data_IF_621869172013
#
_entry.id   IF_621869172013
#
_cell.length_a   1.000
_cell.length_b   1.000
_cell.length_c   1.000
_cell.angle_alpha   90.00
_cell.angle_beta   90.00
_cell.angle_gamma   90.00
#
_symmetry.space_group_name_H-M   'P 1'
#
loop_
_entity.id
_entity.type
_entity.pdbx_description
1 polymer ?
#
# COMPACT_ATOMS: atom_id res chain seq x y z
N UNK A 1 -4.96 5.99 0.16
CA UNK A 1 -4.82 4.64 1.08
C UNK A 1 -5.67 4.71 2.26
N UNK A 2 -6.42 3.51 2.20
CA UNK A 2 -7.58 3.34 3.23
C UNK A 2 -7.26 2.09 3.51
N UNK A 3 -8.12 2.04 5.04
CA UNK A 3 -7.79 0.56 6.35
C UNK A 3 -9.00 0.42 6.88
N UNK A 4 -9.05 -0.68 7.27
CA UNK A 4 -10.37 -1.30 8.19
C UNK A 4 -10.06 -0.48 9.63
N UNK A 5 -10.76 -0.69 10.54
CA UNK A 5 -11.26 -0.17 11.81
C UNK A 5 -9.71 -0.72 12.76
N UNK A 6 -9.66 -1.85 12.39
CA UNK A 6 -8.43 -2.57 13.37
C UNK A 6 -6.86 -2.01 12.76
N UNK A 7 -6.83 -1.27 11.76
CA UNK A 7 -5.34 -1.17 11.49
C UNK A 7 -4.76 -2.64 10.82
N UNK A 8 -5.71 -3.27 10.63
CA UNK A 8 -5.25 -4.84 9.87
C UNK A 8 -4.63 -5.05 8.52
N UNK A 9 -5.28 -4.15 7.88
CA UNK A 9 -5.62 -4.47 6.31
C UNK A 9 -5.32 -2.52 5.32
N UNK A 10 -4.39 -2.73 4.91
CA UNK A 10 -4.54 -0.97 4.21
C UNK A 10 -4.63 -1.71 2.80
N UNK A 11 -4.96 -0.62 2.32
CA UNK A 11 -5.32 -0.73 0.19
C UNK A 11 -5.10 0.66 0.16
N UNK A 12 -5.00 0.49 -1.47
CA UNK A 12 -5.00 1.78 -2.20
C UNK A 12 -6.30 2.68 -1.76
N UNK A 13 -6.93 2.01 -2.43
CA UNK A 13 -8.68 2.26 -2.68
C UNK A 13 -9.34 1.93 -1.47
N UNK A 14 -10.99 1.52 -1.84
CA UNK A 14 -11.86 1.37 -0.85
C UNK A 14 -12.44 -0.49 -1.46
N UNK A 15 -12.47 -0.22 -3.05
CA UNK A 15 -12.68 -1.25 -3.82
C UNK A 15 -11.49 -2.22 -3.51
N UNK A 16 -10.05 -2.00 -3.69
CA UNK A 16 -9.23 -3.27 -3.65
C UNK A 16 -9.00 -3.30 -2.07
N UNK A 17 -9.54 -2.90 -1.12
CA UNK A 17 -9.64 -3.26 0.08
C UNK A 17 -11.07 -4.31 0.52
N UNK A 18 -12.27 -3.87 -0.26
CA UNK A 18 -13.47 -5.03 -0.18
C UNK A 18 -12.70 -6.23 -0.78
N UNK A 19 -12.33 -6.47 -2.37
CA UNK A 19 -11.43 -7.48 -2.65
C UNK A 19 -10.95 -8.21 -1.87
N UNK A 20 -10.18 -7.65 -0.77
CA UNK A 20 -9.24 -8.18 0.23
C UNK A 20 -10.53 -8.71 1.12
N UNK A 21 -11.43 -8.55 1.42
CA UNK A 21 -12.57 -9.07 2.47
C UNK A 21 -12.81 -7.90 3.53
N UNK A 22 -12.59 -6.77 3.35
CA UNK A 22 -12.22 -5.77 4.70
C UNK A 22 -13.16 -4.36 4.19
N UNK A 23 -13.51 -4.07 4.99
CA UNK A 23 -14.80 -2.89 5.22
C UNK A 23 -13.80 -1.73 5.43
N UNK A 24 -13.82 -0.60 4.24
CA UNK A 24 -13.25 0.76 4.45
C UNK A 24 -13.70 1.26 6.17
N UNK A 25 -12.50 1.71 6.77
CA UNK A 25 -13.53 2.73 7.96
C UNK A 25 -12.37 4.28 8.02
N UNK A 26 -11.11 4.10 7.29
CA UNK A 26 -9.90 5.18 7.72
C UNK A 26 -9.46 5.66 6.69
N UNK A 27 -9.58 6.71 6.14
CA UNK A 27 -8.50 7.22 5.17
C UNK A 27 -6.87 7.24 5.68
N UNK A 28 -5.90 7.18 4.98
CA UNK A 28 -4.85 7.41 5.42
C UNK A 28 -3.76 7.98 4.57
N UNK A 29 -2.85 8.87 5.18
CA UNK A 29 -1.86 9.77 3.96
C UNK A 29 -0.83 8.66 4.07
N UNK A 30 -0.19 8.81 2.65
CA UNK A 30 0.54 8.07 2.05
C UNK A 30 1.74 7.59 2.90
N UNK A 31 2.20 8.38 3.64
CA UNK A 31 3.33 8.48 4.51
C UNK A 31 3.16 7.80 5.98
N UNK A 32 1.66 7.54 6.37
CA UNK A 32 1.55 7.08 7.22
C UNK A 32 1.67 5.41 7.02
N UNK A 33 0.75 5.28 5.89
CA UNK A 33 0.33 3.85 5.66
C UNK A 33 1.53 3.21 5.08
N UNK A 34 2.23 3.68 3.85
CA UNK A 34 2.99 3.01 3.69
C UNK A 34 4.61 2.23 4.56
N UNK A 35 4.76 3.17 5.74
CA UNK A 35 5.71 2.34 6.78
C UNK A 35 4.12 0.99 7.39
N UNK A 36 3.48 1.52 7.63
CA UNK A 36 2.98 0.04 8.25
C UNK A 36 2.59 -1.06 6.87
N UNK A 37 2.09 -0.70 5.97
CA UNK A 37 2.19 -1.60 4.99
C UNK A 37 3.76 -2.24 4.97
N UNK A 38 4.66 -1.52 5.02
CA UNK A 38 6.05 -2.57 4.63
C UNK A 38 6.26 -3.09 5.88
N UNK A 39 6.08 -2.78 6.73
CA UNK A 39 6.40 -3.72 8.33
C UNK A 39 5.20 -5.52 8.17
N UNK A 40 4.04 -4.93 8.08
CA UNK A 40 2.73 -5.94 7.84
C UNK A 40 3.38 -6.86 6.68
N UNK A 41 3.90 -7.01 5.19
CA UNK A 41 4.51 -7.43 4.73
C UNK A 41 5.91 -8.29 4.75
N UNK A 42 6.87 -7.63 5.75
CA UNK A 42 8.41 -8.06 5.72
C UNK A 42 8.57 -7.10 4.57
N UNK A 43 8.48 -6.06 4.00
CA UNK A 43 9.41 -5.48 2.72
C UNK A 43 9.94 -4.01 3.19
N UNK A 44 10.97 -3.85 2.40
CA UNK A 44 11.85 -2.92 3.04
C UNK A 44 11.10 -1.15 2.58
N UNK A 45 11.02 -0.03 3.11
CA UNK A 45 10.87 1.23 2.97
C UNK A 45 12.02 1.69 1.97
N UNK A 46 12.28 2.84 1.02
CA UNK A 46 13.02 3.59 0.88
C UNK A 46 13.02 4.56 0.41
N UNK A 47 13.07 5.76 0.94
CA UNK A 47 13.09 7.35 -0.07
C UNK A 47 13.90 7.12 -1.19
N UNK A 48 13.03 7.55 -2.52
CA UNK A 48 13.44 7.60 -4.07
C UNK A 48 14.36 9.26 -3.86
N UNK A 49 15.28 9.13 -4.55
CA UNK A 49 15.72 10.58 -4.82
C UNK A 49 15.15 11.08 -6.45
N UNK A 50 15.60 12.02 -6.61
CA UNK A 50 15.39 12.53 -7.94
C UNK A 50 15.38 11.95 -9.41
N UNK A 51 16.29 10.36 -9.07
CA UNK A 51 16.06 9.95 -10.82
C UNK A 51 15.19 8.90 -10.69
N UNK A 52 14.20 8.79 -9.72
CA UNK A 52 12.69 8.36 -10.12
C UNK A 52 11.78 9.04 -9.93
N UNK A 53 11.09 8.82 -10.90
CA UNK A 53 9.47 9.35 -10.90
C UNK A 53 8.42 8.47 -10.69
N UNK A 54 7.57 7.83 -9.66
CA UNK A 54 6.87 7.08 -9.43
C UNK A 54 5.37 8.03 -9.88
N UNK A 55 4.36 7.23 -10.56
CA UNK A 55 3.13 8.04 -10.97
C UNK A 55 2.48 8.50 -9.98
N UNK A 56 2.58 7.48 -8.87
CA UNK A 56 1.78 8.26 -7.57
C UNK A 56 2.65 9.02 -6.39
N UNK A 57 3.82 8.92 -6.89
CA UNK A 57 4.91 9.49 -6.24
C UNK A 57 5.24 8.15 -5.17
N UNK A 58 4.67 7.06 -5.21
CA UNK A 58 5.53 5.80 -4.55
C UNK A 58 5.19 4.37 -5.67
N UNK A 59 6.20 3.51 -5.64
CA UNK A 59 6.49 2.11 -6.43
C UNK A 59 6.92 1.58 -5.43
N UNK A 60 6.33 -0.03 -6.04
CA UNK A 60 7.31 -0.79 -5.43
C UNK A 60 7.65 -2.37 -6.39
N UNK A 61 8.87 -2.76 -6.11
CA UNK A 61 9.66 -3.89 -6.83
C UNK A 61 8.75 -5.23 -6.07
N UNK A 62 8.63 -6.02 -7.22
CA UNK A 62 7.66 -7.26 -6.53
C UNK A 62 8.88 -8.67 -6.71
N UNK A 63 8.49 -9.42 -5.88
CA UNK A 63 9.43 -10.76 -5.98
C UNK A 63 9.24 -11.50 -6.80
N UNK A 64 7.66 -11.54 -7.45
CA UNK A 64 7.59 -12.15 -8.71
C UNK A 64 6.92 -11.17 -9.70
N UNK A 65 6.74 -11.98 -10.94
CA UNK A 65 5.55 -10.71 -11.94
C UNK A 65 4.59 -11.36 -11.38
N UNK A 66 3.60 -9.77 -11.00
CA UNK A 66 2.22 -10.27 -11.17
C UNK A 66 2.00 -10.79 -12.08
N UNK A 67 0.53 -11.77 -12.00
CA UNK A 67 -0.24 -12.39 -13.26
C UNK A 67 -1.23 -11.43 -13.15
N UNK A 68 -1.30 -10.84 -14.09
CA UNK A 68 -2.82 -10.21 -14.90
C UNK A 68 -3.45 -10.85 -14.61
N UNK A 69 -4.56 -10.85 -13.83
CA UNK A 69 -6.07 -11.76 -13.71
C UNK A 69 -7.11 -10.77 -14.59
#
# INVERSE_FOLDING_TARGET
MVTDEGLTTVAPDADVLSEQGAAPAKTLRADEALPLLAISVGASLVRTDERMAPADGVAAVLRYAPTLH
#
